data_IF_807508610143
#
_entry.id   IF_807508610143
#
_cell.length_a   1.000
_cell.length_b   1.000
_cell.length_c   1.000
_cell.angle_alpha   90.00
_cell.angle_beta   90.00
_cell.angle_gamma   90.00
#
_symmetry.space_group_name_H-M   'P 1'
#
loop_
_entity.id
_entity.type
_entity.pdbx_description
1 polymer ?
#
# COMPACT_ATOMS: atom_id res chain seq x y z
N UNK A 1 -13.18 -0.75 23.33
CA UNK A 1 -12.76 0.59 23.50
C UNK A 1 -11.39 0.15 22.21
N UNK A 2 -10.90 1.44 21.90
CA UNK A 2 -9.66 1.34 20.92
C UNK A 2 -8.56 1.51 21.44
N UNK A 3 -7.50 0.88 21.64
CA UNK A 3 -6.14 1.34 22.01
C UNK A 3 -5.53 2.89 21.96
N UNK A 4 -5.39 3.61 23.02
CA UNK A 4 -4.29 4.85 22.35
C UNK A 4 -3.59 5.04 22.11
N UNK A 5 -3.38 5.45 20.99
CA UNK A 5 -1.94 5.23 20.33
C UNK A 5 -1.32 6.75 20.07
N UNK A 6 -0.23 6.66 19.92
CA UNK A 6 0.22 7.90 19.70
C UNK A 6 0.14 8.53 18.25
N UNK A 7 0.07 10.02 18.00
CA UNK A 7 -0.05 10.32 16.93
C UNK A 7 0.58 9.84 15.55
N UNK A 8 1.41 9.91 15.89
CA UNK A 8 2.46 8.81 14.91
C UNK A 8 2.38 8.06 14.62
N UNK A 9 1.98 6.75 15.35
CA UNK A 9 1.77 5.25 15.16
C UNK A 9 0.81 5.74 14.01
N UNK A 10 -0.68 6.30 14.65
CA UNK A 10 -2.00 6.07 13.96
C UNK A 10 -1.64 6.49 12.51
N UNK A 11 -0.67 7.73 12.33
CA UNK A 11 -0.19 7.87 11.30
C UNK A 11 0.67 6.97 10.26
N UNK A 12 1.77 6.26 10.77
CA UNK A 12 2.07 4.97 10.33
C UNK A 12 1.32 4.00 9.54
N UNK A 13 0.14 3.47 10.50
CA UNK A 13 -0.72 2.43 10.92
C UNK A 13 -1.18 2.80 9.06
N UNK A 14 -2.09 4.22 8.97
CA UNK A 14 -2.64 4.52 8.08
C UNK A 14 -1.73 4.92 6.20
N UNK A 15 -0.71 4.75 6.86
CA UNK A 15 0.07 4.78 5.26
C UNK A 15 0.50 3.91 5.05
N UNK A 16 0.90 2.97 6.03
CA UNK A 16 0.99 1.19 5.96
C UNK A 16 -0.01 0.50 5.38
N UNK A 17 -1.62 1.32 5.42
CA UNK A 17 -2.65 0.59 5.13
C UNK A 17 -3.36 0.98 3.77
N UNK A 18 -2.79 2.39 3.34
CA UNK A 18 -2.73 2.86 1.97
C UNK A 18 -1.53 2.15 0.64
N UNK A 19 -0.45 1.97 1.50
CA UNK A 19 0.25 1.47 0.44
C UNK A 19 -0.30 -0.29 0.18
N UNK A 20 -0.60 -0.95 1.02
CA UNK A 20 -1.13 -2.35 0.59
C UNK A 20 -2.65 -2.40 -0.03
N UNK A 21 -1.87 -1.82 -1.63
CA UNK A 21 -2.67 -1.79 -2.59
C UNK A 21 -2.76 -2.47 -3.62
N UNK A 22 -3.60 -3.17 -4.86
CA UNK A 22 -3.39 -3.64 -6.23
C UNK A 22 -2.43 -2.30 -6.87
N UNK A 23 -1.59 -2.96 -8.19
CA UNK A 23 -1.21 -2.11 -9.12
C UNK A 23 -2.38 -1.82 -10.05
N UNK A 24 -2.57 -0.34 -10.17
CA UNK A 24 -3.40 -0.22 -11.33
C UNK A 24 -3.31 -0.31 -12.51
N UNK A 25 -4.39 -1.13 -13.82
CA UNK A 25 -4.14 -1.60 -14.62
C UNK A 25 -3.36 -0.34 -15.86
N UNK A 26 -3.43 0.90 -15.82
CA UNK A 26 -2.74 1.22 -16.76
C UNK A 26 -1.65 1.62 -16.93
N UNK A 27 -0.78 1.14 -15.65
CA UNK A 27 0.94 1.00 -15.14
C UNK A 27 0.85 -0.30 -15.77
N UNK A 28 0.01 -1.11 -15.78
CA UNK A 28 0.14 -2.95 -16.42
C UNK A 28 0.58 -2.30 -17.82
N UNK A 29 -0.17 -1.50 -18.51
CA UNK A 29 -0.23 -1.63 -19.86
C UNK A 29 1.16 -0.32 -20.34
N UNK A 30 1.70 -0.15 -19.06
CA UNK A 30 3.13 0.89 -20.18
C UNK A 30 4.12 -0.28 -21.02
N UNK A 31 4.30 0.66 -22.29
CA UNK A 31 5.23 -0.51 -22.68
C UNK A 31 6.96 -0.35 -21.91
N UNK A 32 7.17 -1.79 -22.29
CA UNK A 32 8.84 -1.93 -20.98
C UNK A 32 8.48 -2.03 -19.97
N UNK A 33 7.30 -1.97 -19.12
CA UNK A 33 7.08 -2.09 -18.03
C UNK A 33 7.18 -3.51 -17.62
N UNK A 34 8.07 -4.19 -16.43
CA UNK A 34 7.48 -5.96 -16.09
C UNK A 34 6.77 -6.32 -14.73
N UNK A 35 6.35 -5.42 -14.34
CA UNK A 35 5.54 -4.77 -12.64
C UNK A 35 4.65 -5.21 -12.89
N UNK A 36 3.99 -6.11 -12.90
CA UNK A 36 2.09 -6.93 -13.19
C UNK A 36 1.58 -7.03 -11.91
N UNK A 37 2.44 -7.41 -10.61
CA UNK A 37 1.78 -7.31 -9.19
C UNK A 37 2.60 -6.33 -8.38
N UNK A 38 2.16 -6.24 -6.72
CA UNK A 38 2.67 -5.47 -5.87
C UNK A 38 3.33 -6.82 -5.05
N UNK A 39 4.50 -6.41 -5.12
CA UNK A 39 5.39 -7.72 -4.51
C UNK A 39 5.90 -7.35 -2.76
N UNK A 40 5.44 -6.01 -1.92
CA UNK A 40 5.01 -5.73 -0.60
C UNK A 40 3.64 -5.80 0.01
N UNK A 41 2.85 -6.25 -1.06
CA UNK A 41 1.35 -6.60 -0.65
C UNK A 41 1.25 -7.11 0.52
N UNK A 42 0.45 -7.18 1.75
CA UNK A 42 0.28 -7.97 2.63
C UNK A 42 -0.81 -8.45 3.39
N UNK A 43 -1.39 -10.27 3.25
CA UNK A 43 -2.58 -10.09 4.35
C UNK A 43 -3.38 -9.24 5.68
#
# INVERSE_FOLDING_TARGET
>A
MSSHKTSKIKQFLAKTQKQNRPIPQWIRMKTGNKTCYNSKRRH
#
